data_IF_917669950442
#
_entry.id   IF_917669950442
#
_cell.length_a   1.000
_cell.length_b   1.000
_cell.length_c   1.000
_cell.angle_alpha   90.00
_cell.angle_beta   90.00
_cell.angle_gamma   90.00
#
_symmetry.space_group_name_H-M   'P 1'
#
loop_
_entity.id
_entity.type
_entity.pdbx_description
1 polymer ?
#
# COMPACT_ATOMS: atom_id res chain seq x y z
N UNK A 1 15.18 20.64 42.22
CA UNK A 1 16.54 21.40 42.27
C UNK A 1 16.72 20.26 40.83
N UNK A 2 17.31 20.50 39.56
CA UNK A 2 16.80 21.85 38.75
C UNK A 2 16.10 21.20 37.54
N UNK A 3 15.90 22.37 36.72
CA UNK A 3 14.74 22.79 35.99
C UNK A 3 15.85 22.52 34.20
N UNK A 4 15.42 22.27 33.51
CA UNK A 4 16.73 22.41 32.52
C UNK A 4 15.60 22.78 31.27
N UNK A 5 15.50 23.66 31.23
CA UNK A 5 14.93 24.33 30.04
C UNK A 5 15.03 24.25 28.90
N UNK A 6 14.53 23.73 27.87
CA UNK A 6 14.52 23.43 26.22
C UNK A 6 14.61 24.64 25.54
N UNK A 7 15.75 25.48 25.67
CA UNK A 7 15.48 26.52 24.59
C UNK A 7 16.08 26.67 23.14
N UNK A 8 15.08 26.19 22.25
CA UNK A 8 15.74 25.88 20.81
C UNK A 8 16.07 27.71 20.38
N UNK A 9 17.37 27.71 20.38
CA UNK A 9 18.20 29.18 20.34
C UNK A 9 17.92 29.17 18.81
N UNK A 10 16.91 29.98 18.36
CA UNK A 10 17.17 30.44 16.87
C UNK A 10 18.32 31.66 16.59
N UNK A 11 19.19 31.12 16.67
CA UNK A 11 20.37 32.20 15.94
C UNK A 11 20.54 32.90 14.81
N UNK A 12 19.55 34.07 14.74
CA UNK A 12 20.16 35.11 13.60
C UNK A 12 21.37 35.69 13.06
N UNK A 13 21.77 34.54 11.62
CA UNK A 13 22.94 35.47 11.35
C UNK A 13 22.60 36.38 10.63
N UNK A 14 23.38 37.16 10.40
CA UNK A 14 23.40 38.57 9.69
C UNK A 14 22.88 38.61 8.27
N UNK A 15 22.01 39.58 7.65
CA UNK A 15 21.73 39.98 6.58
C UNK A 15 22.62 40.46 6.00
N UNK A 16 22.80 40.11 5.08
CA UNK A 16 23.84 40.67 3.53
C UNK A 16 22.72 41.26 2.81
N UNK A 17 22.59 42.76 3.02
CA UNK A 17 21.62 43.45 2.23
C UNK A 17 22.90 44.04 0.93
N UNK A 18 22.30 43.44 -0.23
CA UNK A 18 23.03 44.53 -1.38
C UNK A 18 22.10 45.72 -2.07
N UNK A 19 22.48 46.74 -1.71
CA UNK A 19 21.52 48.04 -1.99
C UNK A 19 21.64 48.32 -3.50
N UNK A 20 22.27 47.55 -4.11
CA UNK A 20 21.82 48.11 -5.46
C UNK A 20 20.77 47.13 -6.69
N UNK A 21 20.16 46.40 -5.46
CA UNK A 21 19.36 44.85 -6.14
C UNK A 21 18.29 45.14 -5.63
N UNK A 22 18.21 45.65 -3.98
CA UNK A 22 16.83 45.19 -3.53
C UNK A 22 16.03 44.35 -3.62
N UNK A 23 16.96 42.92 -3.63
CA UNK A 23 16.32 41.61 -3.48
C UNK A 23 17.54 40.95 -2.54
N UNK A 24 17.02 40.46 -1.40
CA UNK A 24 17.42 39.76 -0.22
C UNK A 24 16.86 38.65 -0.44
N UNK A 25 17.74 37.04 -0.33
CA UNK A 25 17.79 36.10 -0.29
C UNK A 25 17.88 35.09 1.34
N UNK A 26 17.09 35.15 1.52
CA UNK A 26 16.89 34.31 3.32
C UNK A 26 17.42 32.76 3.10
N UNK A 27 18.23 32.25 3.57
CA UNK A 27 18.70 31.17 3.99
C UNK A 27 18.47 30.62 4.99
N UNK A 28 17.43 29.70 5.17
CA UNK A 28 17.86 28.84 6.64
C UNK A 28 18.41 27.42 6.53
N UNK A 29 19.25 27.81 7.39
CA UNK A 29 20.21 26.91 8.12
C UNK A 29 19.85 25.77 8.76
N UNK A 30 18.96 24.83 8.86
CA UNK A 30 18.71 23.64 10.02
C UNK A 30 19.70 22.90 10.49
N UNK A 31 20.43 23.17 11.72
CA UNK A 31 21.53 22.46 12.19
C UNK A 31 21.47 21.57 13.22
N UNK A 32 20.88 20.41 12.54
CA UNK A 32 20.44 19.06 13.85
C UNK A 32 21.98 18.23 13.84
N UNK A 33 21.93 18.52 15.15
CA UNK A 33 22.99 17.54 15.95
C UNK A 33 22.45 16.39 16.55
N UNK A 34 22.86 15.35 15.94
CA UNK A 34 22.48 14.15 15.81
C UNK A 34 23.27 13.46 16.98
N UNK A 35 22.90 13.52 17.88
CA UNK A 35 23.92 12.36 19.28
C UNK A 35 23.46 11.61 19.63
N UNK A 36 25.04 10.94 19.25
CA UNK A 36 24.79 9.41 19.34
C UNK A 36 25.73 9.36 20.74
N UNK A 37 24.73 8.97 21.58
CA UNK A 37 24.32 7.79 23.00
C UNK A 37 23.37 6.87 22.85
N UNK A 38 24.11 5.54 22.69
CA UNK A 38 23.07 4.15 23.17
C UNK A 38 23.59 4.29 25.31
N UNK A 39 22.77 3.93 25.42
CA UNK A 39 22.55 3.90 26.78
C UNK A 39 20.64 3.49 27.17
N UNK A 40 21.00 2.61 27.89
CA UNK A 40 19.82 1.49 28.37
C UNK A 40 19.02 2.31 29.26
N UNK A 41 17.46 1.83 29.12
CA UNK A 41 16.41 2.74 30.20
C UNK A 41 15.58 0.90 30.29
N UNK A 42 15.91 0.35 31.97
CA UNK A 42 14.71 -0.57 32.09
C UNK A 42 13.21 0.16 32.00
N UNK A 43 12.72 -1.00 32.36
CA UNK A 43 11.45 -1.22 32.84
C UNK A 43 10.89 -0.20 33.74
N UNK A 44 9.59 0.85 32.99
CA UNK A 44 8.71 1.62 33.95
C UNK A 44 7.50 0.48 34.04
N UNK A 45 7.41 -0.12 34.83
CA UNK A 45 5.85 -0.76 34.91
C UNK A 45 4.96 0.71 35.74
N UNK A 46 3.95 0.85 35.35
CA UNK A 46 2.74 1.64 36.00
C UNK A 46 1.93 1.00 37.16
N UNK A 47 2.67 1.49 38.01
CA UNK A 47 1.57 1.31 39.64
C UNK A 47 0.65 2.04 39.38
N UNK A 48 -0.60 1.24 39.13
CA UNK A 48 -2.27 1.90 38.88
C UNK A 48 -2.44 1.20 40.43
N UNK A 49 -2.74 3.02 40.66
CA UNK A 49 -3.49 2.75 42.34
C UNK A 49 -4.61 2.88 42.18
N UNK A 50 -5.62 2.12 43.17
CA UNK A 50 -7.57 1.77 43.29
C UNK A 50 -7.26 3.00 43.29
N UNK A 51 -8.83 2.98 43.88
CA UNK A 51 -9.40 4.31 44.43
C UNK A 51 -10.16 5.56 43.55
N UNK A 52 -11.25 5.19 43.03
CA UNK A 52 -12.35 6.20 43.78
C UNK A 52 -13.91 5.26 42.99
N UNK A 53 -14.79 5.14 43.78
CA UNK A 53 -15.86 4.31 43.71
C UNK A 53 -17.07 6.01 43.43
N UNK A 54 -17.80 5.96 42.48
CA UNK A 54 -19.07 6.10 41.77
C UNK A 54 -20.13 4.93 42.00
N UNK A 55 -20.81 5.04 42.63
CA UNK A 55 -22.39 4.03 42.23
C UNK A 55 -23.24 5.42 41.99
N UNK A 56 -23.96 4.87 40.54
CA UNK A 56 -25.09 5.68 40.62
C UNK A 56 -26.02 4.77 39.64
N UNK A 57 -27.16 4.05 39.94
CA UNK A 57 -27.82 3.72 39.05
C UNK A 57 -29.07 4.62 38.52
N UNK A 58 -29.52 4.46 37.51
CA UNK A 58 -30.96 4.67 37.63
C UNK A 58 -31.67 3.64 36.87
N UNK A 59 -32.68 3.56 37.49
CA UNK A 59 -33.80 2.37 36.52
C UNK A 59 -34.26 3.30 35.97
N UNK A 60 -34.43 2.84 34.47
CA UNK A 60 -35.45 3.23 33.58
C UNK A 60 -36.47 2.27 32.60
N UNK A 61 -37.21 1.91 33.17
CA UNK A 61 -38.35 1.19 32.38
C UNK A 61 -39.06 2.32 31.12
N UNK A 62 -38.35 1.92 30.21
CA UNK A 62 -39.27 2.41 29.31
C UNK A 62 -39.75 1.31 28.50
N UNK A 63 -41.03 0.95 28.66
CA UNK A 63 -41.95 0.25 27.79
C UNK A 63 -42.31 1.50 27.02
N UNK A 64 -42.50 1.01 25.57
CA UNK A 64 -43.39 1.59 24.42
C UNK A 64 -42.34 1.62 22.44
N UNK A 65 -43.28 0.50 22.60
CA UNK A 65 -43.91 0.76 20.96
C UNK A 65 -43.27 -0.16 19.67
N UNK A 66 -43.67 -1.24 19.70
CA UNK A 66 -43.32 -1.80 18.15
C UNK A 66 -44.28 -1.10 17.15
N UNK A 67 -43.17 -0.55 16.07
CA UNK A 67 -43.63 -0.06 14.70
C UNK A 67 -44.11 -1.44 14.45
N UNK A 68 -45.23 -1.89 14.51
CA UNK A 68 -45.83 -2.08 13.32
C UNK A 68 -45.58 -1.97 11.79
N UNK A 69 -44.93 -2.06 11.17
CA UNK A 69 -44.24 -1.93 9.54
C UNK A 69 -45.03 -3.11 8.89
N UNK A 70 -46.16 -3.28 8.82
CA UNK A 70 -46.75 -4.38 7.54
C UNK A 70 -46.34 -3.60 6.51
N UNK A 71 -45.34 -3.53 6.09
CA UNK A 71 -45.24 -3.16 4.51
C UNK A 71 -46.38 -4.40 3.57
N UNK A 72 -47.48 -3.76 3.72
CA UNK A 72 -48.17 -4.52 2.68
C UNK A 72 -47.69 -4.11 1.36
N UNK A 73 -46.77 -4.93 0.79
CA UNK A 73 -46.35 -5.33 -0.56
C UNK A 73 -47.62 -5.77 -0.72
N UNK A 74 -48.73 -5.29 -1.59
CA UNK A 74 -49.37 -5.73 -2.75
C UNK A 74 -48.84 -6.59 -3.65
N UNK A 75 -48.80 -8.04 -3.31
CA UNK A 75 -48.08 -8.46 -4.86
C UNK A 75 -49.31 -8.26 -6.01
N UNK A 76 -48.74 -8.00 -7.09
CA UNK A 76 -48.89 -8.09 -8.09
C UNK A 76 -49.37 -9.60 -8.47
N UNK A 77 -50.23 -9.90 -8.32
CA UNK A 77 -51.22 -11.08 -8.20
C UNK A 77 -50.38 -11.31 -10.30
N UNK A 78 -49.29 -12.18 -10.03
CA UNK A 78 -48.99 -13.06 -10.54
C UNK A 78 -49.40 -14.33 -10.84
N UNK A 79 -50.30 -14.98 -11.39
CA UNK A 79 -51.19 -16.35 -11.32
C UNK A 79 -49.59 -17.06 -11.36
N UNK A 80 -49.67 -17.66 -9.57
CA UNK A 80 -48.16 -18.48 -9.43
C UNK A 80 -49.71 -19.92 -9.05
N UNK A 81 -48.60 -21.06 -10.45
CA UNK A 81 -49.04 -22.23 -10.57
C UNK A 81 -49.19 -23.30 -9.20
N UNK A 82 -47.99 -22.86 -8.74
CA UNK A 82 -48.05 -23.65 -7.53
C UNK A 82 -47.65 -22.89 -6.08
N UNK A 83 -48.35 -23.20 -4.78
CA UNK A 83 -48.26 -22.56 -3.79
C UNK A 83 -48.36 -23.58 -2.53
N UNK A 84 -46.92 -23.75 -2.35
CA UNK A 84 -46.79 -25.01 -0.82
C UNK A 84 -46.28 -24.68 0.10
N UNK A 85 -46.44 -25.16 0.96
CA UNK A 85 -46.37 -25.18 2.44
C UNK A 85 -45.49 -26.25 3.28
N UNK A 86 -44.18 -26.10 3.87
CA UNK A 86 -43.58 -27.41 4.26
C UNK A 86 -42.88 -27.08 5.77
N UNK A 87 -42.87 -28.02 6.56
CA UNK A 87 -42.21 -27.63 7.66
C UNK A 87 -40.86 -28.29 7.69
N UNK A 88 -39.74 -27.74 7.82
CA UNK A 88 -37.98 -27.77 8.29
C UNK A 88 -37.72 -28.02 8.96
N UNK A 89 -36.99 -28.85 9.08
CA UNK A 89 -35.78 -29.60 9.81
C UNK A 89 -34.54 -30.13 9.76
N UNK A 90 -33.46 -29.26 10.70
CA UNK A 90 -31.94 -29.94 10.72
C UNK A 90 -31.59 -30.89 11.32
N UNK A 91 -31.13 -31.98 10.40
CA UNK A 91 -30.70 -33.50 11.17
C UNK A 91 -29.47 -33.23 9.97
N UNK A 92 -28.71 -33.73 11.47
CA UNK A 92 -27.15 -34.39 11.25
C UNK A 92 -26.81 -35.46 10.29
N UNK A 93 -27.53 -36.26 10.45
CA UNK A 93 -27.91 -37.74 9.80
C UNK A 93 -28.76 -38.08 9.02
N UNK A 94 -29.09 -39.13 7.98
CA UNK A 94 -30.06 -39.18 7.28
C UNK A 94 -31.36 -39.99 8.05
N UNK A 95 -30.86 -40.78 9.09
CA UNK A 95 -31.51 -41.83 9.87
C UNK A 95 -32.18 -41.06 11.36
N UNK A 96 -31.96 -39.94 11.21
CA UNK A 96 -31.63 -39.08 12.40
C UNK A 96 -33.19 -38.92 12.82
N UNK A 97 -34.16 -39.35 13.68
CA UNK A 97 -35.72 -39.23 14.12
C UNK A 97 -36.36 -38.01 14.10
N UNK A 98 -35.33 -37.48 14.82
CA UNK A 98 -35.61 -35.76 15.74
C UNK A 98 -34.69 -35.13 15.02
N UNK A 99 -34.89 -33.30 15.21
CA UNK A 99 -34.22 -32.22 14.97
C UNK A 99 -34.13 -31.05 15.01
N UNK A 100 -34.00 -30.15 15.25
CA UNK A 100 -34.37 -28.93 15.59
C UNK A 100 -35.14 -28.22 14.77
N UNK A 101 -36.50 -27.71 14.49
CA UNK A 101 -37.03 -27.29 13.62
C UNK A 101 -36.95 -25.97 13.08
N UNK A 102 -36.78 -25.67 11.78
CA UNK A 102 -36.06 -24.43 11.45
C UNK A 102 -37.34 -23.04 11.32
N UNK A 103 -38.32 -23.78 11.17
CA UNK A 103 -39.48 -23.30 10.80
C UNK A 103 -40.64 -23.55 9.56
N UNK A 104 -41.45 -22.87 9.29
CA UNK A 104 -42.01 -23.10 8.29
C UNK A 104 -41.90 -22.65 6.79
N UNK A 105 -41.90 -23.05 5.62
CA UNK A 105 -41.45 -22.41 4.43
C UNK A 105 -42.90 -22.47 3.20
N UNK A 106 -42.79 -21.12 3.10
CA UNK A 106 -43.81 -21.08 2.20
C UNK A 106 -43.61 -20.58 0.91
N UNK A 107 -43.54 -21.39 -0.05
CA UNK A 107 -42.81 -21.65 -1.52
C UNK A 107 -43.88 -21.37 -2.92
N UNK A 108 -43.98 -20.28 -3.39
CA UNK A 108 -44.49 -19.66 -4.17
C UNK A 108 -44.14 -20.19 -5.65
N UNK A 109 -44.36 -21.35 -6.56
CA UNK A 109 -43.61 -21.09 -8.15
C UNK A 109 -44.25 -21.24 -9.39
N UNK A 110 -43.76 -21.33 -10.33
CA UNK A 110 -44.10 -21.60 -11.93
C UNK A 110 -43.63 -22.56 -12.21
N UNK A 111 -42.28 -23.16 -12.24
CA UNK A 111 -41.96 -24.38 -12.44
C UNK A 111 -41.02 -25.10 -11.52
N UNK A 112 -41.10 -26.34 -11.89
CA UNK A 112 -39.83 -26.90 -11.26
C UNK A 112 -39.11 -26.50 -10.92
N UNK A 113 -38.24 -25.66 -11.77
CA UNK A 113 -36.54 -25.33 -11.79
C UNK A 113 -36.91 -24.26 -10.73
N UNK A 114 -37.75 -23.00 -10.80
CA UNK A 114 -38.00 -21.99 -10.33
C UNK A 114 -38.76 -22.65 -8.40
N UNK A 115 -38.84 -23.81 -8.68
CA UNK A 115 -39.36 -24.24 -6.99
C UNK A 115 -37.70 -24.95 -6.52
N UNK A 116 -36.63 -25.45 -7.25
CA UNK A 116 -35.61 -25.74 -7.21
C UNK A 116 -34.50 -25.07 -6.61
N UNK A 117 -34.11 -24.03 -7.51
CA UNK A 117 -34.19 -22.55 -6.63
C UNK A 117 -34.27 -21.62 -5.13
N UNK A 118 -35.72 -21.82 -5.46
CA UNK A 118 -36.36 -20.91 -4.12
C UNK A 118 -36.34 -22.39 -2.88
N UNK A 119 -35.87 -23.00 -2.89
CA UNK A 119 -35.57 -24.32 -2.12
C UNK A 119 -34.52 -24.02 -1.07
N UNK A 120 -33.79 -24.07 -2.90
CA UNK A 120 -32.03 -23.79 -3.01
C UNK A 120 -31.48 -22.72 -1.87
N UNK A 121 -32.11 -21.36 -2.47
CA UNK A 121 -31.28 -20.62 -1.89
C UNK A 121 -31.76 -20.07 -0.48
N UNK A 122 -32.36 -20.80 -0.23
CA UNK A 122 -33.60 -20.92 1.45
C UNK A 122 -32.73 -21.79 1.96
N UNK A 123 -32.35 -23.13 1.32
CA UNK A 123 -31.53 -24.44 2.10
C UNK A 123 -29.77 -24.00 2.36
N UNK A 124 -29.68 -23.44 1.52
CA UNK A 124 -27.70 -22.80 1.55
C UNK A 124 -27.62 -22.42 2.27
N UNK A 125 -27.93 -21.63 3.69
CA UNK A 125 -27.72 -20.92 4.60
C UNK A 125 -27.60 -22.34 5.62
N UNK A 126 -28.11 -23.45 6.20
CA UNK A 126 -28.09 -24.35 6.50
C UNK A 126 -26.78 -25.12 6.19
N UNK A 127 -26.69 -25.17 5.04
CA UNK A 127 -25.61 -26.10 4.26
C UNK A 127 -24.34 -25.57 4.47
N UNK A 128 -23.46 -26.86 5.43
CA UNK A 128 -22.03 -26.93 5.23
C UNK A 128 -21.21 -26.63 3.96
N UNK A 129 -20.63 -28.26 4.35
CA UNK A 129 -20.12 -28.85 3.06
C UNK A 129 -20.42 -30.47 3.08
N UNK A 130 -20.29 -30.48 1.91
CA UNK A 130 -20.61 -31.77 1.42
C UNK A 130 -19.23 -32.90 1.89
N UNK A 131 -20.05 -34.32 2.77
CA UNK A 131 -19.42 -34.93 3.29
C UNK A 131 -19.27 -36.28 2.52
N UNK A 132 -18.20 -36.93 1.85
CA UNK A 132 -18.63 -38.30 1.11
C UNK A 132 -17.76 -39.19 1.96
N UNK A 133 -17.74 -40.37 1.45
CA UNK A 133 -17.17 -41.74 2.25
C UNK A 133 -16.24 -42.14 1.30
N UNK A 134 -15.02 -42.43 1.11
CA UNK A 134 -14.03 -43.47 0.49
C UNK A 134 -14.50 -44.78 -0.06
N UNK A 135 -13.74 -45.86 -0.49
CA UNK A 135 -14.02 -46.70 -0.29
C UNK A 135 -13.36 -48.06 0.72
N UNK A 136 -12.74 -47.01 1.60
CA UNK A 136 -12.58 -47.28 2.57
C UNK A 136 -13.04 -47.33 4.05
N UNK A 137 -14.53 -46.23 3.79
CA UNK A 137 -15.61 -45.83 4.97
C UNK A 137 -15.10 -44.67 5.13
N UNK A 138 -13.64 -44.06 5.23
CA UNK A 138 -13.21 -43.16 5.80
C UNK A 138 -14.43 -41.37 5.31
N UNK A 139 -14.61 -40.83 6.04
CA UNK A 139 -15.21 -39.44 5.82
C UNK A 139 -13.81 -38.40 5.42
N UNK A 140 -14.51 -38.03 4.47
CA UNK A 140 -13.78 -36.76 4.04
C UNK A 140 -14.68 -35.57 3.44
N UNK A 141 -14.24 -34.14 3.44
CA UNK A 141 -14.89 -33.06 3.17
C UNK A 141 -14.50 -33.00 1.39
N UNK A 142 -15.71 -32.75 0.68
CA UNK A 142 -15.66 -32.66 -0.51
C UNK A 142 -14.67 -31.33 -1.03
N UNK A 143 -14.03 -31.55 -2.62
CA UNK A 143 -12.86 -30.05 -2.61
C UNK A 143 -13.60 -29.08 -3.07
N UNK A 144 -14.92 -29.40 -3.73
CA UNK A 144 -15.28 -27.99 -4.18
C UNK A 144 -16.54 -28.11 -2.85
N UNK A 145 -17.31 -26.01 -2.95
CA UNK A 145 -18.56 -25.91 -1.80
C UNK A 145 -19.33 -26.75 -3.07
N UNK A 146 -20.49 -26.72 -2.04
CA UNK A 146 -21.38 -27.10 -2.68
C UNK A 146 -22.15 -26.54 -3.76
N UNK A 147 -21.88 -26.62 -4.66
CA UNK A 147 -22.52 -25.89 -6.23
C UNK A 147 -23.74 -26.84 -6.21
N UNK A 148 -25.10 -25.99 -6.64
CA UNK A 148 -26.18 -26.16 -7.31
C UNK A 148 -26.84 -28.00 -7.05
N UNK A 149 -26.09 -28.47 -6.64
CA UNK A 149 -27.03 -29.93 -6.40
C UNK A 149 -27.42 -30.05 -4.59
N UNK A 150 -28.70 -29.66 -4.42
CA UNK A 150 -29.84 -29.68 -3.58
C UNK A 150 -30.23 -30.94 -2.85
N UNK A 151 -30.08 -32.10 -3.77
CA UNK A 151 -30.71 -33.32 -4.04
C UNK A 151 -29.97 -33.99 -3.24
N UNK A 152 -28.04 -33.65 -3.01
CA UNK A 152 -27.84 -34.06 -1.79
C UNK A 152 -27.36 -34.04 -0.36
N UNK A 153 -28.31 -32.56 -0.33
CA UNK A 153 -28.61 -32.14 1.34
C UNK A 153 -30.28 -32.17 1.90
N UNK A 154 -30.99 -32.56 0.50
CA UNK A 154 -32.30 -32.05 1.03
C UNK A 154 -33.09 -33.40 0.75
N UNK A 155 -33.89 -33.63 1.63
CA UNK A 155 -35.08 -35.07 1.58
C UNK A 155 -36.61 -34.35 1.97
N UNK A 156 -37.01 -34.43 1.31
CA UNK A 156 -38.53 -33.90 1.18
C UNK A 156 -39.20 -35.62 1.73
N UNK A 157 -40.45 -35.50 2.84
CA UNK A 157 -40.85 -36.47 3.11
C UNK A 157 -42.24 -36.44 3.48
N UNK A 158 -43.33 -37.12 2.60
CA UNK A 158 -44.88 -36.63 2.21
C UNK A 158 -45.12 -37.48 3.58
N UNK A 159 -45.44 -37.20 4.51
CA UNK A 159 -46.27 -38.06 5.64
C UNK A 159 -47.34 -38.49 5.13
N UNK A 160 -48.21 -38.06 4.69
CA UNK A 160 -49.47 -38.57 4.04
C UNK A 160 -49.31 -39.96 3.37
N UNK A 161 -48.06 -39.71 2.32
CA UNK A 161 -48.20 -41.10 1.21
C UNK A 161 -47.08 -41.85 1.80
N UNK A 162 -46.47 -41.02 3.16
CA UNK A 162 -45.08 -42.17 3.43
C UNK A 162 -44.19 -42.42 2.16
N UNK A 163 -43.41 -41.79 2.00
CA UNK A 163 -42.53 -41.23 1.07
C UNK A 163 -41.87 -40.40 0.71
N UNK A 164 -40.32 -40.48 0.63
CA UNK A 164 -39.31 -39.43 0.52
C UNK A 164 -38.69 -39.54 -0.48
N UNK A 165 -38.38 -38.58 -1.05
CA UNK A 165 -37.73 -37.91 -2.28
C UNK A 165 -36.62 -37.22 -1.87
N UNK A 166 -35.94 -36.71 -3.15
CA UNK A 166 -34.72 -36.06 -2.82
C UNK A 166 -35.35 -34.92 -3.94
N UNK A 167 -34.60 -33.39 -3.77
CA UNK A 167 -34.63 -31.92 -4.43
C UNK A 167 -35.06 -33.07 -5.96
N UNK A 168 -34.20 -33.64 -6.65
CA UNK A 168 -33.70 -34.08 -7.61
C UNK A 168 -34.64 -35.04 -8.55
N UNK A 169 -35.59 -35.89 -7.63
CA UNK A 169 -36.42 -36.01 -8.11
C UNK A 169 -37.86 -35.65 -7.46
N UNK A 170 -37.85 -34.54 -7.56
CA UNK A 170 -39.28 -33.66 -7.48
C UNK A 170 -39.62 -33.12 -9.04
N UNK A 171 -40.85 -33.61 -9.43
CA UNK A 171 -40.95 -33.22 -10.60
C UNK A 171 -42.72 -32.49 -10.56
N UNK A 172 -43.20 -31.87 -11.84
CA UNK A 172 -43.82 -31.13 -12.00
C UNK A 172 -45.94 -32.12 -11.30
N UNK A 173 -45.76 -32.92 -11.64
CA UNK A 173 -46.38 -34.08 -10.66
C UNK A 173 -46.80 -34.04 -9.39
N UNK A 174 -45.50 -34.09 -8.92
CA UNK A 174 -45.15 -33.86 -7.34
C UNK A 174 -45.42 -32.79 -7.19
N UNK A 175 -45.62 -31.53 -7.71
CA UNK A 175 -45.95 -30.10 -7.31
C UNK A 175 -47.05 -29.89 -7.28
N UNK A 176 -48.49 -30.26 -8.51
CA UNK A 176 -49.34 -30.94 -8.30
C UNK A 176 -49.90 -31.42 -7.74
N UNK A 177 -49.27 -32.07 -7.31
CA UNK A 177 -49.85 -33.51 -5.73
C UNK A 177 -50.06 -32.80 -4.51
N UNK A 178 -48.85 -31.78 -4.66
CA UNK A 178 -48.58 -31.23 -3.21
C UNK A 178 -49.53 -29.75 -2.93
N UNK A 179 -49.77 -29.20 -4.45
CA UNK A 179 -50.55 -27.75 -4.09
C UNK A 179 -51.81 -28.22 -4.07
N UNK A 180 -52.19 -28.84 -4.69
CA UNK A 180 -53.71 -29.84 -4.84
C UNK A 180 -54.85 -29.24 -3.67
N UNK A 181 -55.53 -27.99 -3.54
CA UNK A 181 -56.69 -27.67 -2.83
C UNK A 181 -57.22 -28.99 -2.33
N UNK A 182 -56.70 -29.78 -1.70
CA UNK A 182 -57.77 -30.71 -1.19
C UNK A 182 -57.86 -31.17 0.14
N UNK A 183 -59.67 -31.52 0.34
CA UNK A 183 -59.98 -31.79 1.69
C UNK A 183 -58.95 -32.13 2.66
N UNK A 184 -57.75 -32.57 2.21
CA UNK A 184 -57.02 -32.96 3.13
C UNK A 184 -55.42 -32.46 2.66
N UNK A 185 -55.49 -31.42 3.53
CA UNK A 185 -53.77 -30.33 3.13
C UNK A 185 -52.43 -32.09 3.55
N UNK A 186 -51.94 -31.67 2.23
CA UNK A 186 -50.82 -32.97 2.74
C UNK A 186 -49.61 -31.96 3.57
N UNK A 187 -49.09 -32.80 4.54
CA UNK A 187 -47.67 -32.55 5.33
C UNK A 187 -46.65 -32.94 4.89
N UNK A 188 -45.86 -31.89 4.28
CA UNK A 188 -44.95 -31.97 3.57
C UNK A 188 -43.31 -32.00 4.59
N UNK A 189 -42.77 -32.72 5.08
CA UNK A 189 -41.16 -32.49 5.60
C UNK A 189 -40.41 -32.06 4.38
N UNK A 190 -39.21 -30.82 4.98
CA UNK A 190 -38.01 -30.76 4.57
C UNK A 190 -36.85 -31.20 5.61
N UNK A 191 -36.49 -32.59 5.50
CA UNK A 191 -34.91 -32.58 5.97
C UNK A 191 -33.64 -32.27 5.59
N UNK A 192 -32.90 -31.08 6.41
CA UNK A 192 -31.50 -30.47 5.73
C UNK A 192 -30.54 -31.09 6.30
N UNK A 193 -29.88 -31.75 5.93
CA UNK A 193 -28.47 -32.74 6.38
C UNK A 193 -27.63 -31.47 6.00
N UNK A 194 -27.09 -30.95 6.75
CA UNK A 194 -26.00 -29.83 6.88
C UNK A 194 -24.69 -30.29 5.92
N UNK A 195 -24.21 -32.10 5.80
CA UNK A 195 -23.16 -32.15 5.59
C UNK A 195 -23.14 -33.47 4.41
N UNK A 196 -24.33 -33.34 3.56
CA UNK A 196 -25.03 -34.13 2.63
C UNK A 196 -25.64 -35.77 3.57
N UNK A 197 -26.70 -36.33 3.00
CA UNK A 197 -27.64 -37.45 2.95
C UNK A 197 -26.74 -38.70 2.82
N UNK A 198 -25.27 -38.63 2.34
CA UNK A 198 -24.52 -39.65 2.16
C UNK A 198 -24.28 -40.14 4.14
N UNK A 199 -23.92 -38.90 5.12
CA UNK A 199 -24.39 -39.57 6.18
C UNK A 199 -25.28 -40.15 6.41
N UNK A 200 -25.19 -41.66 6.19
CA UNK A 200 -26.34 -42.22 6.76
C UNK A 200 -26.91 -42.59 7.78
N UNK A 201 -25.86 -42.93 8.61
CA UNK A 201 -26.62 -43.06 10.69
C UNK A 201 -25.72 -42.61 11.51
N UNK A 202 -26.07 -42.77 12.61
CA UNK A 202 -25.49 -42.61 14.05
C UNK A 202 -23.69 -42.61 13.85
N UNK A 203 -23.50 -43.64 13.59
CA UNK A 203 -22.18 -44.27 13.76
C UNK A 203 -21.22 -43.58 12.80
N UNK A 204 -21.59 -43.10 11.38
CA UNK A 204 -21.06 -42.55 10.02
C UNK A 204 -20.76 -41.04 10.73
N UNK A 205 -21.67 -40.61 11.92
CA UNK A 205 -21.94 -39.44 11.87
C UNK A 205 -20.99 -39.35 12.90
N UNK A 206 -20.84 -40.23 13.80
CA UNK A 206 -19.66 -39.85 15.22
C UNK A 206 -18.42 -39.98 14.32
N UNK A 207 -18.25 -41.01 13.76
CA UNK A 207 -16.78 -41.02 12.46
C UNK A 207 -16.78 -39.38 12.71
N UNK A 208 -17.56 -38.99 11.55
CA UNK A 208 -17.46 -37.85 10.83
C UNK A 208 -17.36 -36.89 11.91
N UNK A 209 -18.19 -36.67 13.11
CA UNK A 209 -17.46 -36.12 14.35
C UNK A 209 -16.51 -35.89 14.46
N UNK A 210 -15.83 -36.95 14.92
CA UNK A 210 -14.31 -37.22 15.50
C UNK A 210 -13.50 -36.77 14.31
N UNK A 211 -13.72 -36.95 13.30
CA UNK A 211 -12.32 -36.94 12.37
C UNK A 211 -12.45 -35.48 11.50
N UNK A 212 -13.34 -35.65 11.44
CA UNK A 212 -13.72 -34.20 10.48
C UNK A 212 -13.99 -32.84 11.28
N UNK A 213 -15.06 -32.80 12.26
CA UNK A 213 -15.80 -31.75 12.67
C UNK A 213 -15.28 -31.47 14.24
N UNK A 214 -14.74 -32.31 14.98
CA UNK A 214 -14.50 -32.34 16.58
C UNK A 214 -13.04 -32.71 16.61
N UNK A 215 -12.19 -32.81 15.31
CA UNK A 215 -10.46 -33.32 15.38
C UNK A 215 -9.83 -32.41 16.20
N UNK A 216 -9.74 -31.34 16.98
CA UNK A 216 -9.28 -30.93 18.37
C UNK A 216 -9.33 -31.92 19.53
N UNK A 217 -8.10 -32.06 20.13
CA UNK A 217 -8.30 -32.95 21.61
C UNK A 217 -8.48 -31.35 22.42
N UNK A 218 -10.05 -31.74 22.46
CA UNK A 218 -11.23 -30.71 23.76
C UNK A 218 -10.64 -31.07 25.20
N UNK A 219 -10.33 -30.51 25.71
CA UNK A 219 -9.92 -30.95 27.16
C UNK A 219 -11.53 -31.58 27.73
N UNK A 220 -11.37 -32.12 29.35
CA UNK A 220 -12.34 -32.19 29.84
C UNK A 220 -13.50 -31.52 29.75
N UNK A 221 -13.07 -30.64 29.64
CA UNK A 221 -14.29 -29.20 30.06
C UNK A 221 -14.82 -28.89 28.62
N UNK A 222 -14.14 -29.49 27.27
CA UNK A 222 -14.90 -28.68 26.35
C UNK A 222 -14.16 -27.78 25.28
N UNK A 223 -13.25 -27.33 25.98
CA UNK A 223 -12.31 -26.48 25.42
C UNK A 223 -11.53 -26.81 24.64
N UNK A 224 -10.91 -25.89 23.61
CA UNK A 224 -9.72 -26.17 22.88
C UNK A 224 -8.83 -26.45 23.87
N UNK A 225 -7.75 -27.26 23.64
CA UNK A 225 -6.12 -27.97 24.41
C UNK A 225 -5.50 -26.46 24.29
N UNK A 226 -4.99 -25.54 25.83
CA UNK A 226 -4.10 -24.68 25.61
C UNK A 226 -2.95 -25.09 24.84
N UNK A 227 -2.35 -26.34 24.24
CA UNK A 227 -1.38 -26.29 23.46
C UNK A 227 -1.76 -26.57 22.00
N UNK A 228 -3.27 -26.80 21.47
CA UNK A 228 -3.69 -26.80 20.11
C UNK A 228 -3.73 -25.23 20.30
N UNK A 229 -4.34 -23.94 21.08
CA UNK A 229 -4.34 -23.32 20.24
C UNK A 229 -3.06 -22.07 20.57
N UNK A 230 -1.58 -22.35 21.46
CA UNK A 230 -0.44 -22.37 20.98
C UNK A 230 0.02 -22.53 19.60
N UNK A 231 -0.25 -23.82 19.04
CA UNK A 231 0.21 -23.86 18.03
C UNK A 231 -0.52 -23.17 16.91
N UNK A 232 -1.51 -22.44 17.00
CA UNK A 232 -2.37 -21.86 15.74
C UNK A 232 -1.83 -20.41 16.21
N UNK A 233 -1.62 -19.95 17.10
CA UNK A 233 -0.76 -18.78 17.49
C UNK A 233 0.83 -19.07 16.82
N UNK A 234 1.55 -19.59 17.31
CA UNK A 234 2.94 -20.18 16.52
C UNK A 234 2.64 -20.41 14.89
N UNK A 235 1.60 -20.51 14.55
CA UNK A 235 1.46 -20.74 13.03
C UNK A 235 1.09 -19.23 12.83
N UNK A 236 0.24 -18.61 13.01
CA UNK A 236 -0.04 -17.05 12.87
C UNK A 236 1.04 -16.24 13.19
N UNK A 237 1.96 -16.40 14.21
CA UNK A 237 3.05 -15.82 14.33
C UNK A 237 4.25 -15.97 13.40
N UNK A 238 4.07 -17.21 13.28
CA UNK A 238 4.92 -17.37 11.79
C UNK A 238 4.84 -16.45 10.28
N UNK A 239 3.70 -17.03 10.11
CA UNK A 239 3.12 -16.20 8.85
C UNK A 239 3.15 -14.76 8.55
N UNK A 240 2.58 -14.09 9.76
CA UNK A 240 2.06 -12.87 10.18
C UNK A 240 2.92 -11.92 10.91
N UNK A 241 4.21 -12.29 11.67
CA UNK A 241 4.79 -11.48 12.45
C UNK A 241 5.54 -10.29 11.36
N UNK A 242 5.91 -10.31 10.36
CA UNK A 242 6.70 -9.85 9.55
C UNK A 242 5.78 -8.60 9.08
N UNK A 243 4.34 -8.60 8.75
CA UNK A 243 3.38 -7.75 8.68
C UNK A 243 2.87 -6.58 9.73
N UNK A 244 3.04 -7.47 10.70
CA UNK A 244 2.00 -6.74 12.00
C UNK A 244 2.62 -7.32 13.44
N UNK A 245 2.95 -6.43 14.20
CA UNK A 245 2.79 -6.20 16.03
C UNK A 245 1.79 -6.35 16.62
N UNK A 246 1.53 -7.36 17.09
CA UNK A 246 0.79 -7.21 18.53
C UNK A 246 0.90 -8.08 19.75
N UNK A 247 0.38 -7.46 20.58
CA UNK A 247 0.64 -8.62 22.23
C UNK A 247 0.33 -9.92 21.85
N UNK A 248 0.55 -10.68 22.88
CA UNK A 248 0.87 -12.15 22.80
C UNK A 248 -1.22 -12.59 22.82
N UNK A 249 -1.69 -11.97 23.97
CA UNK A 249 -3.24 -11.98 24.09
C UNK A 249 -4.12 -11.78 22.85
N UNK A 250 -3.62 -11.15 21.71
CA UNK A 250 -4.36 -10.49 20.89
C UNK A 250 -4.33 -11.84 19.74
N UNK A 251 -2.71 -12.27 19.18
CA UNK A 251 -2.67 -13.57 18.70
C UNK A 251 -3.66 -14.36 19.38
N UNK A 252 -3.66 -14.91 20.67
CA UNK A 252 -4.73 -15.85 21.36
C UNK A 252 -6.36 -15.52 21.09
N UNK A 253 -6.85 -14.46 20.71
CA UNK A 253 -7.86 -14.13 20.55
C UNK A 253 -8.22 -14.46 19.14
N UNK A 254 -7.00 -14.08 18.06
CA UNK A 254 -7.35 -14.41 16.76
C UNK A 254 -7.79 -16.06 16.94
N UNK A 255 -6.20 -17.15 17.55
CA UNK A 255 -6.33 -18.35 17.36
C UNK A 255 -7.49 -19.00 18.27
N UNK A 256 -8.30 -18.23 18.65
CA UNK A 256 -9.55 -18.31 19.35
C UNK A 256 -10.46 -18.85 18.32
N UNK A 257 -10.57 -17.83 17.36
CA UNK A 257 -11.51 -17.39 16.38
C UNK A 257 -11.56 -18.48 15.11
N UNK A 258 -10.28 -19.14 15.13
CA UNK A 258 -10.31 -20.21 14.02
C UNK A 258 -10.27 -21.34 14.88
N UNK A 259 -9.82 -21.50 16.43
CA UNK A 259 -10.22 -22.55 16.89
C UNK A 259 -11.63 -22.88 16.58
N UNK A 260 -12.52 -21.76 17.18
CA UNK A 260 -13.99 -21.81 16.83
C UNK A 260 -14.61 -21.79 15.59
N UNK A 261 -14.42 -21.70 14.13
CA UNK A 261 -14.68 -21.81 13.39
C UNK A 261 -14.48 -23.74 13.09
N UNK A 262 -15.59 -23.73 11.99
CA UNK A 262 -15.07 -24.98 11.15
C UNK A 262 -13.91 -25.34 10.63
N UNK A 263 -13.24 -27.22 10.66
CA UNK A 263 -12.35 -27.45 10.54
C UNK A 263 -11.75 -27.25 9.29
N UNK A 264 -12.88 -27.02 7.89
CA UNK A 264 -12.27 -26.54 6.49
C UNK A 264 -12.28 -25.07 6.56
N UNK A 265 -12.18 -24.40 6.88
CA UNK A 265 -12.04 -22.61 6.61
C UNK A 265 -11.04 -22.65 7.81
N UNK A 266 -10.43 -23.22 8.34
CA UNK A 266 -9.27 -22.91 9.50
C UNK A 266 -7.85 -22.19 8.54
N UNK A 267 -7.62 -23.48 7.64
CA UNK A 267 -6.45 -22.62 6.84
C UNK A 267 -6.39 -21.75 6.30
N UNK A 268 -7.64 -20.97 5.12
CA UNK A 268 -7.75 -20.43 4.59
C UNK A 268 -8.24 -19.12 6.28
N UNK A 269 -8.52 -19.10 7.11
CA UNK A 269 -8.45 -18.06 8.05
C UNK A 269 -7.38 -17.97 8.71
N UNK A 270 -6.49 -18.84 8.58
CA UNK A 270 -4.86 -18.76 9.20
C UNK A 270 -4.14 -17.95 7.78
N UNK A 271 -4.81 -17.82 6.76
CA UNK A 271 -4.45 -16.64 5.56
C UNK A 271 -4.35 -15.91 5.62
N UNK A 272 -6.02 -15.43 5.93
CA UNK A 272 -6.14 -14.16 6.08
C UNK A 272 -6.18 -13.02 6.91
N UNK A 273 -6.28 -12.06 7.35
CA UNK A 273 -5.76 -10.63 7.84
C UNK A 273 -6.32 -10.77 9.03
N UNK A 274 -6.14 -9.99 10.44
CA UNK A 274 -6.63 -10.35 11.33
C UNK A 274 -7.88 -9.86 11.70
N UNK A 275 -9.29 -10.31 12.22
CA UNK A 275 -10.33 -10.31 12.11
C UNK A 275 -10.31 -9.19 12.63
N UNK A 276 -11.84 -8.25 12.25
CA UNK A 276 -12.31 -6.53 12.30
C UNK A 276 -12.63 -6.54 13.30
N UNK A 277 -12.95 -7.51 14.63
CA UNK A 277 -12.87 -7.26 15.90
C UNK A 277 -11.26 -6.84 16.85
N UNK A 278 -10.52 -7.42 16.48
CA UNK A 278 -9.01 -7.23 16.76
C UNK A 278 -8.06 -6.74 15.89
N UNK A 279 -8.42 -6.49 14.78
CA UNK A 279 -7.45 -6.00 14.17
C UNK A 279 -6.80 -4.28 14.29
N UNK A 280 -7.84 -3.42 14.81
CA UNK A 280 -7.17 -2.32 15.96
C UNK A 280 -5.92 -2.42 16.66
N UNK A 281 -6.00 -4.18 17.11
CA UNK A 281 -4.32 -3.96 18.26
C UNK A 281 -3.42 -4.54 17.46
N UNK A 282 -3.45 -4.85 16.26
CA UNK A 282 -2.20 -5.27 15.01
C UNK A 282 -1.51 -3.96 14.80
N UNK A 283 -0.53 -3.73 14.84
CA UNK A 283 0.27 -2.23 14.20
C UNK A 283 1.17 -3.06 12.94
N UNK A 284 1.38 -2.53 12.35
CA UNK A 284 1.96 -2.50 10.76
C UNK A 284 3.71 -2.55 11.67
N UNK A 285 4.50 -3.42 10.95
CA UNK A 285 5.66 -3.34 11.35
C UNK A 285 6.46 -2.30 10.99
N UNK A 286 7.53 -1.68 11.63
CA UNK A 286 7.93 -0.78 11.59
C UNK A 286 9.04 -0.83 10.46
N UNK A 287 9.67 -2.16 10.43
CA UNK A 287 10.68 -2.56 9.35
C UNK A 287 10.91 -1.94 7.88
N UNK A 288 9.59 -2.12 7.51
CA UNK A 288 9.36 -1.52 5.92
C UNK A 288 9.64 0.15 5.78
N UNK A 289 9.49 0.62 6.73
CA UNK A 289 9.43 2.48 6.71
C UNK A 289 10.77 2.65 7.20
N UNK A 290 11.54 1.58 8.22
CA UNK A 290 12.64 1.90 8.57
C UNK A 290 13.51 1.78 7.44
N UNK A 291 13.34 0.85 6.48
CA UNK A 291 14.52 0.14 5.24
C UNK A 291 14.10 1.71 4.11
N UNK A 292 12.42 1.85 4.09
CA UNK A 292 12.61 3.44 3.24
C UNK A 292 12.63 4.53 3.70
N UNK A 293 12.91 4.65 5.16
CA UNK A 293 13.97 5.69 5.20
C UNK A 293 15.12 5.73 5.27
N UNK A 294 16.25 4.28 5.20
CA UNK A 294 17.74 4.02 4.86
C UNK A 294 18.07 3.91 4.20
N UNK A 295 17.16 4.01 2.72
CA UNK A 295 17.20 4.39 1.40
C UNK A 295 17.62 5.54 0.58
N UNK A 296 16.30 6.04 1.52
CA UNK A 296 16.06 8.21 1.06
C UNK A 296 17.80 8.43 1.83
N UNK A 297 17.96 8.21 2.73
CA UNK A 297 19.59 8.69 3.43
C UNK A 297 20.30 8.36 2.38
N UNK A 298 20.11 7.34 1.83
CA UNK A 298 21.17 6.59 1.09
C UNK A 298 21.74 7.50 -0.09
N UNK A 299 20.16 7.84 -0.70
CA UNK A 299 19.96 8.16 -2.17
C UNK A 299 20.26 9.79 -1.74
N UNK A 300 19.69 10.46 -0.70
CA UNK A 300 20.65 12.04 -0.59
C UNK A 300 22.06 11.94 -0.34
N UNK A 301 22.34 10.94 0.26
CA UNK A 301 23.95 11.28 0.39
C UNK A 301 24.66 10.91 -0.81
N UNK A 302 24.37 10.47 -2.32
CA UNK A 302 24.51 9.73 -3.33
C UNK A 302 24.25 11.20 -3.99
N UNK A 303 23.13 11.92 -4.16
CA UNK A 303 23.11 12.98 -4.80
C UNK A 303 23.72 14.12 -4.44
N UNK A 304 24.30 14.09 -2.89
CA UNK A 304 25.15 15.34 -2.40
C UNK A 304 26.52 15.38 -2.87
N UNK A 305 26.81 13.52 -2.58
CA UNK A 305 28.50 13.32 -3.15
C UNK A 305 28.74 13.88 -4.64
N UNK A 306 27.69 13.67 -5.69
CA UNK A 306 27.58 14.22 -6.78
C UNK A 306 27.42 15.32 -7.45
N UNK A 307 26.71 16.30 -6.66
CA UNK A 307 26.69 17.46 -6.35
C UNK A 307 28.18 18.27 -5.89
N UNK A 308 28.40 17.67 -4.76
CA UNK A 308 29.79 18.44 -4.78
C UNK A 308 31.06 18.29 -5.34
N UNK A 309 31.13 16.92 -6.24
CA UNK A 309 32.17 16.61 -7.18
C UNK A 309 32.17 17.71 -8.34
N UNK A 310 30.80 17.71 -8.92
CA UNK A 310 30.51 18.74 -9.73
C UNK A 310 30.46 20.39 -9.11
N UNK A 311 30.37 20.94 -7.96
CA UNK A 311 31.08 21.87 -7.50
C UNK A 311 32.44 22.21 -7.68
N UNK A 312 32.98 21.09 -7.20
CA UNK A 312 34.61 21.06 -7.32
C UNK A 312 35.35 21.47 -8.56
N UNK A 313 34.33 20.02 -9.35
CA UNK A 313 35.08 20.61 -10.69
C UNK A 313 34.93 21.96 -11.40
N UNK A 314 33.50 22.66 -11.36
CA UNK A 314 33.03 24.06 -11.60
C UNK A 314 34.72 24.96 -10.99
N UNK A 315 34.22 25.08 -9.69
CA UNK A 315 35.93 25.53 -8.78
C UNK A 315 37.33 25.39 -9.96
N UNK A 316 37.66 24.23 -9.59
CA UNK A 316 38.94 24.08 -10.93
C UNK A 316 38.99 24.81 -12.08
N UNK A 317 37.88 24.32 -13.08
CA UNK A 317 37.59 25.35 -14.17
C UNK A 317 37.24 26.50 -13.89
N UNK A 318 36.95 27.19 -13.13
CA UNK A 318 36.96 28.92 -12.75
C UNK A 318 38.48 29.02 -12.25
N UNK A 319 39.23 28.21 -11.85
CA UNK A 319 40.67 28.63 -11.12
C UNK A 319 41.25 28.49 -12.15
N UNK A 320 41.55 27.40 -13.40
CA UNK A 320 42.18 27.48 -14.64
C UNK A 320 41.41 28.56 -15.44
N UNK A 321 40.22 28.94 -15.62
CA UNK A 321 40.44 30.77 -16.59
C UNK A 321 40.85 31.54 -16.26
N UNK A 322 40.95 31.83 -14.34
CA UNK A 322 41.18 33.09 -13.79
C UNK A 322 42.75 32.54 -14.22
N UNK A 323 43.62 31.68 -14.33
CA UNK A 323 44.79 31.91 -14.25
C UNK A 323 44.98 32.19 -15.53
N UNK A 324 44.42 31.71 -17.02
CA UNK A 324 44.46 32.11 -18.44
C UNK A 324 44.32 33.47 -18.28
N UNK A 325 43.41 33.60 -17.92
CA UNK A 325 42.94 35.71 -18.05
C UNK A 325 44.21 36.62 -17.42
N UNK A 326 44.74 36.03 -16.32
CA UNK A 326 46.03 36.62 -16.34
C UNK A 326 47.32 36.52 -17.26
N UNK A 327 47.66 35.31 -17.40
CA UNK A 327 48.66 35.01 -18.48
C UNK A 327 48.13 36.10 -19.42
N UNK A 328 46.73 36.24 -19.96
CA UNK A 328 46.43 37.01 -21.21
C UNK A 328 46.85 38.50 -20.78
N UNK A 329 46.22 38.90 -20.11
CA UNK A 329 46.46 40.49 -19.52
C UNK A 329 48.08 40.61 -19.62
N UNK A 330 49.33 39.91 -18.74
CA UNK A 330 50.23 40.17 -18.71
C UNK A 330 51.58 40.01 -19.93
N UNK A 331 50.71 39.03 -20.78
CA UNK A 331 51.33 38.93 -22.18
C UNK A 331 50.60 40.63 -22.98
N UNK A 332 49.65 41.25 -22.83
CA UNK A 332 49.04 42.36 -23.81
C UNK A 332 50.20 43.37 -22.75
N UNK A 333 50.35 43.20 -21.21
CA UNK A 333 51.10 44.71 -20.91
C UNK A 333 52.04 44.35 -21.17
N UNK A 334 53.41 43.19 -21.67
CA UNK A 334 54.36 43.24 -22.04
C UNK A 334 54.60 44.18 -23.45
N UNK A 335 53.52 43.99 -24.34
CA UNK A 335 53.20 44.57 -25.71
C UNK A 335 53.08 45.52 -25.75
N UNK A 336 52.15 46.02 -24.93
CA UNK A 336 52.14 47.58 -24.74
C UNK A 336 53.51 48.55 -24.40
N UNK A 337 54.41 47.87 -23.17
CA UNK A 337 55.30 48.45 -22.88
C UNK A 337 56.79 48.32 -24.17
N UNK A 338 56.64 47.43 -24.92
CA UNK A 338 57.25 47.46 -26.04
C UNK A 338 56.88 48.49 -27.05
N UNK A 339 55.39 48.77 -27.46
CA UNK A 339 55.12 49.43 -28.42
C UNK A 339 55.79 51.32 -27.48
N UNK A 340 55.17 51.46 -26.23
CA UNK A 340 55.61 52.42 -25.69
C UNK A 340 57.48 52.79 -26.52
N UNK A 341 58.13 52.13 -25.68
CA UNK A 341 59.44 51.81 -25.74
C UNK A 341 59.67 52.12 -27.35
N UNK A 342 58.80 51.51 -28.80
CA UNK A 342 59.41 52.00 -30.04
C UNK A 342 59.12 53.25 -30.23
N UNK A 343 57.38 53.65 -29.57
CA UNK A 343 57.18 55.16 -29.98
C UNK A 343 58.36 55.93 -29.30
N UNK A 344 58.56 56.19 -27.95
CA UNK A 344 59.89 56.64 -27.35
C UNK A 344 61.33 56.81 -28.63
N UNK A 345 61.65 55.53 -28.64
CA UNK A 345 62.63 55.91 -29.89
C UNK A 345 62.40 56.36 -31.19
N UNK A 346 61.08 55.97 -31.88
CA UNK A 346 61.03 57.05 -32.81
C UNK A 346 60.76 57.84 -33.04
N UNK A 347 60.08 59.10 -31.81
CA UNK A 347 60.12 59.98 -31.11
C UNK A 347 61.58 61.00 -31.19
N UNK A 348 62.51 60.12 -30.51
CA UNK A 348 63.93 60.36 -30.60
C UNK A 348 64.43 60.54 -31.65
N UNK A 349 64.25 59.44 -32.77
CA UNK A 349 64.67 59.44 -34.09
C UNK A 349 63.97 60.75 -34.89
N UNK A 350 62.72 61.01 -34.68
CA UNK A 350 62.12 62.26 -35.48
C UNK A 350 62.31 63.69 -34.69
N UNK A 351 63.27 63.85 -33.80
CA UNK A 351 63.97 65.00 -32.42
C UNK A 351 65.13 64.99 -33.48
N UNK A 352 66.08 63.77 -33.67
CA UNK A 352 67.62 63.88 -33.83
C UNK A 352 67.85 64.67 -35.79
N UNK A 353 66.10 63.81 -36.32
CA UNK A 353 66.04 64.36 -37.60
C UNK A 353 65.87 65.84 -38.19
N UNK A 354 64.93 66.52 -37.38
CA UNK A 354 64.64 67.67 -37.01
C UNK A 354 65.78 68.59 -36.41
N UNK A 355 66.44 68.27 -35.58
CA UNK A 355 67.83 68.91 -35.04
C UNK A 355 68.74 68.56 -36.43
N UNK A 356 68.62 68.01 -36.93
CA UNK A 356 69.69 67.74 -38.54
C UNK A 356 69.24 68.78 -39.78
N UNK A 357 67.67 69.22 -39.49
CA UNK A 357 67.07 70.13 -40.52
C UNK A 357 67.61 71.24 -40.27
N UNK A 358 67.13 71.55 -39.08
CA UNK A 358 67.66 73.01 -38.30
C UNK A 358 69.00 73.41 -38.24
N UNK A 359 69.77 72.44 -38.14
CA UNK A 359 71.54 72.49 -38.46
C UNK A 359 72.16 72.25 -39.92
N UNK A 360 70.88 72.06 -40.78
CA UNK A 360 71.49 72.41 -42.26
C UNK A 360 72.64 73.67 -42.27
N UNK A 361 73.72 72.99 -43.07
CA UNK A 361 75.10 73.72 -43.58
C UNK A 361 74.39 74.77 -43.95
N UNK A 362 74.17 76.51 -43.87
CA UNK A 362 74.01 77.23 -44.48
C UNK A 362 74.93 77.09 -45.62
N UNK A 363 74.39 76.66 -46.91
CA UNK A 363 75.18 77.20 -47.73
C UNK A 363 76.21 78.08 -48.27
N UNK A 364 77.42 77.55 -48.23
CA UNK A 364 78.43 78.86 -48.03
C UNK A 364 78.75 79.53 -49.30
N UNK A 365 78.14 81.12 -49.81
CA UNK A 365 78.38 82.03 -50.01
C UNK A 365 79.20 81.58 -51.36
N UNK A 366 79.89 80.90 -50.83
CA UNK A 366 81.14 80.59 -51.94
C UNK A 366 80.70 79.04 -53.01
N UNK A 367 80.12 78.42 -52.51
CA UNK A 367 79.62 77.42 -52.93
C UNK A 367 78.31 77.36 -53.99
N UNK A 368 77.71 78.96 -53.35
CA UNK A 368 76.66 79.19 -54.24
C UNK A 368 76.95 80.16 -55.62
N UNK A 369 77.98 80.29 -55.20
CA UNK A 369 78.50 81.71 -56.39
C UNK A 369 79.94 80.57 -57.40
N UNK A 370 80.01 79.15 -56.91
CA UNK A 370 80.42 78.13 -58.09
C UNK A 370 79.14 77.72 -58.64
N UNK A 371 78.06 76.96 -57.64
CA UNK A 371 76.86 76.49 -58.22
C UNK A 371 76.56 77.69 -59.50
N UNK A 372 76.13 78.93 -59.08
CA UNK A 372 76.09 80.09 -59.88
C UNK A 372 76.66 79.70 -61.21
N UNK A 373 78.23 79.75 -61.08
CA UNK A 373 79.32 79.71 -62.49
C UNK A 373 78.97 78.17 -63.22
N UNK A 374 78.47 77.61 -62.47
CA UNK A 374 78.27 76.32 -63.73
C UNK A 374 76.99 76.36 -64.86
N UNK A 375 77.26 76.94 -66.06
CA UNK A 375 76.65 76.81 -67.42
C UNK A 375 75.26 76.16 -66.78
N UNK A 376 74.46 75.79 -67.07
CA UNK A 376 73.45 75.02 -66.93
C UNK A 376 73.71 74.12 -68.68
N UNK A 377 74.53 73.29 -68.16
CA UNK A 377 74.70 71.95 -69.06
C UNK A 377 73.16 71.49 -68.73
N UNK A 378 72.19 71.41 -70.71
CA UNK A 378 71.25 70.36 -70.47
C UNK A 378 72.01 69.45 -70.80
N UNK A 379 70.87 68.50 -69.97
CA UNK A 379 71.57 67.51 -69.53
C UNK A 379 71.56 66.31 -71.36
N UNK A 380 72.52 66.60 -72.09
CA UNK A 380 72.22 65.73 -73.64
C UNK A 380 72.68 64.27 -73.39
N UNK A 381 72.07 63.59 -72.79
CA UNK A 381 72.56 62.12 -72.75
C UNK A 381 71.32 61.35 -72.42
N UNK A 382 69.63 62.11 -72.61
CA UNK A 382 68.84 61.11 -72.69
C UNK A 382 69.09 60.33 -74.55
N UNK A 383 69.16 59.71 -74.78
CA UNK A 383 68.74 59.01 -75.56
C UNK A 383 67.17 58.60 -75.65
N UNK A 384 66.68 59.10 -77.01
CA UNK A 384 65.67 58.67 -77.15
C UNK A 384 65.49 57.51 -78.33
N UNK A 385 65.16 56.37 -77.39
CA UNK A 385 64.88 55.21 -78.27
C UNK A 385 63.89 56.10 -78.60
N UNK A 386 63.49 55.92 -80.03
CA UNK A 386 62.14 55.32 -80.60
C UNK A 386 62.20 53.77 -81.15
N UNK A 387 61.64 53.21 -80.53
CA UNK A 387 60.25 52.11 -81.43
C UNK A 387 59.75 51.10 -80.03
#
# INVERSE_FOLDING_TARGET
MNSDNYNSEIRRTDINYNPETGSGIRYYRIVGTVDQSLGNIESLNPVLHEDDIIEESPDNDIIEESPDNSINIQESNTDTEFNLEFQVFLRQFKGQTSGPTIGNWSISCNSVEDFHDKVWERAKQHIKREIYFDEEMNPAFAEHDPEEEGGKFLIFNDKTAKISRNLTQICENTLKLWGKDTEQKREIHIYIHPYSIAVSGKKMWEKVNDRLISSQEKDRAGASSQKNLNEIVDQLKQKHSHEFKAAHIHWLQWANKIASSDAYLRDDMIEADPPSSIAKFFQPTDEPFLQKARDDVMMSRRLNSGSLEDIQSILEHFKGFKMETINKMTIIETNLERIVIKLQQNDENLTTFNDRLDNRPVENTDSIEYFNKIPRQDDTDHVIYEN
#
